data_IF_561566651415
#
_entry.id   IF_561566651415
#
_cell.length_a   1.000
_cell.length_b   1.000
_cell.length_c   1.000
_cell.angle_alpha   90.00
_cell.angle_beta   90.00
_cell.angle_gamma   90.00
#
_symmetry.space_group_name_H-M   'P 1'
#
loop_
_entity.id
_entity.type
_entity.pdbx_description
1 polymer ?
#
# COMPACT_ATOMS: atom_id res chain seq x y z
N UNK A 1 -19.79 -3.22 22.54
CA UNK A 1 -19.75 -3.24 21.82
C UNK A 1 -21.11 -3.63 21.06
N UNK A 2 -21.71 -3.15 20.53
CA UNK A 2 -23.33 -3.22 20.47
C UNK A 2 -23.59 -4.60 19.25
N UNK A 3 -24.85 -5.36 20.33
CA UNK A 3 -24.83 -6.76 19.71
C UNK A 3 -25.74 -6.56 18.15
N UNK A 4 -26.30 -5.42 17.79
CA UNK A 4 -26.81 -5.45 16.21
C UNK A 4 -26.26 -4.41 15.55
N UNK A 5 -25.02 -3.77 15.86
CA UNK A 5 -24.07 -3.18 14.92
C UNK A 5 -23.99 -3.99 13.43
N UNK A 6 -23.38 -2.56 12.56
CA UNK A 6 -22.60 -3.43 12.01
C UNK A 6 -21.13 -3.12 12.27
N UNK A 7 -20.31 -4.09 11.80
CA UNK A 7 -19.08 -3.96 12.00
C UNK A 7 -18.49 -4.49 10.32
N UNK A 8 -16.73 -4.01 10.49
CA UNK A 8 -16.19 -4.04 9.32
C UNK A 8 -15.77 -5.79 9.29
N UNK A 9 -15.96 -6.43 8.38
CA UNK A 9 -15.62 -7.54 8.25
C UNK A 9 -14.19 -7.74 8.07
N UNK A 10 -13.47 -8.68 8.25
CA UNK A 10 -12.14 -8.53 7.88
C UNK A 10 -12.21 -9.01 5.79
N UNK A 11 -10.68 -7.88 5.93
CA UNK A 11 -10.51 -8.06 4.39
C UNK A 11 -10.16 -9.34 4.26
N UNK A 12 -10.59 -9.18 2.56
CA UNK A 12 -10.98 -10.76 1.89
C UNK A 12 -10.39 -9.86 0.22
N UNK A 13 -9.54 -10.95 -0.90
CA UNK A 13 -9.41 -11.00 -1.81
C UNK A 13 -8.19 -10.08 -1.83
N UNK A 14 -7.43 -9.69 -1.13
CA UNK A 14 -5.89 -9.02 -1.19
C UNK A 14 -5.06 -9.57 -2.14
N UNK A 15 -5.04 -9.35 -3.59
CA UNK A 15 -4.10 -9.80 -4.34
C UNK A 15 -3.18 -9.07 -5.24
N UNK A 16 -2.19 -9.12 -5.53
CA UNK A 16 -1.04 -8.05 -6.25
C UNK A 16 -1.09 -8.22 -7.79
N UNK A 17 -2.41 -7.27 -8.51
CA UNK A 17 -2.68 -7.37 -9.65
C UNK A 17 -1.47 -7.45 -10.95
N UNK A 18 -0.39 -6.44 -10.58
CA UNK A 18 0.99 -5.62 -10.70
C UNK A 18 1.87 -7.00 -11.02
N UNK A 19 1.55 -8.16 -10.89
CA UNK A 19 2.21 -9.74 -11.45
C UNK A 19 1.45 -9.99 -12.49
N UNK A 20 0.63 -9.43 -12.49
CA UNK A 20 -0.03 -9.73 -14.31
C UNK A 20 -0.35 -8.47 -15.29
N UNK A 21 1.12 -8.50 -16.33
CA UNK A 21 0.84 -7.08 -17.13
C UNK A 21 -0.24 -6.65 -18.25
N UNK A 22 -0.91 -7.93 -18.42
CA UNK A 22 -1.68 -8.61 -18.97
C UNK A 22 -3.48 -7.51 -18.49
N UNK A 23 -3.19 -6.92 -17.73
CA UNK A 23 -4.44 -6.89 -17.29
C UNK A 23 -4.34 -5.32 -16.47
N UNK A 24 -5.51 -4.24 -16.05
CA UNK A 24 -5.12 -2.98 -16.19
C UNK A 24 -4.73 -2.76 -14.79
N UNK A 25 -4.28 -2.00 -14.41
CA UNK A 25 -3.80 -2.04 -13.23
C UNK A 25 -4.25 -0.58 -12.37
N UNK A 26 -5.15 0.12 -12.91
CA UNK A 26 -5.81 1.80 -12.17
C UNK A 26 -6.56 0.44 -11.05
N UNK A 27 -6.45 1.68 -10.03
CA UNK A 27 -7.35 1.49 -8.88
C UNK A 27 -9.19 1.28 -9.06
N UNK A 28 -9.62 0.57 -8.18
CA UNK A 28 -10.89 0.02 -8.04
C UNK A 28 -11.52 1.71 -7.30
N UNK A 29 -10.67 2.53 -6.51
CA UNK A 29 -11.19 3.59 -6.03
C UNK A 29 -10.12 4.53 -6.29
N UNK A 30 -10.34 5.86 -7.02
CA UNK A 30 -9.27 7.04 -6.50
C UNK A 30 -8.90 7.40 -4.89
N UNK A 31 -7.93 8.05 -5.28
CA UNK A 31 -7.42 9.06 -4.11
C UNK A 31 -7.01 9.91 -4.86
N UNK A 32 -8.17 11.05 -4.34
CA UNK A 32 -8.01 12.17 -4.77
C UNK A 32 -8.65 12.07 -6.02
N UNK A 33 -8.10 12.97 -7.12
CA UNK A 33 -8.71 12.25 -8.66
C UNK A 33 -7.50 11.27 -9.87
N UNK A 34 -6.78 10.40 -8.73
CA UNK A 34 -5.54 9.65 -9.21
C UNK A 34 -6.26 8.43 -9.12
N UNK A 35 -6.03 7.85 -10.30
CA UNK A 35 -6.97 6.29 -10.33
C UNK A 35 -5.28 5.53 -10.78
N UNK A 36 -4.38 5.88 -11.00
CA UNK A 36 -3.17 5.15 -11.26
C UNK A 36 -1.90 5.16 -9.93
N UNK A 37 -1.91 3.84 -9.51
CA UNK A 37 -1.14 4.54 -7.84
C UNK A 37 -0.37 4.42 -7.91
N UNK A 38 1.08 4.48 -9.18
CA UNK A 38 2.37 5.00 -9.06
C UNK A 38 2.42 6.18 -8.53
N UNK A 39 1.34 7.03 -9.21
CA UNK A 39 1.29 8.32 -9.11
C UNK A 39 0.76 9.33 -8.23
N UNK A 40 0.01 7.89 -7.27
CA UNK A 40 -0.27 8.61 -6.11
C UNK A 40 1.07 9.46 -4.84
N UNK A 41 1.13 10.78 -4.82
CA UNK A 41 1.99 11.20 -4.35
C UNK A 41 1.54 11.90 -3.05
N UNK A 42 2.04 12.45 -2.42
CA UNK A 42 1.92 13.34 -1.06
C UNK A 42 0.70 14.03 -0.93
N UNK A 43 0.44 14.86 -1.96
CA UNK A 43 -0.70 15.55 -2.10
C UNK A 43 -2.17 14.80 -2.75
N UNK A 44 -2.10 13.74 -3.08
CA UNK A 44 -3.23 12.95 -3.22
C UNK A 44 -3.54 12.66 -1.97
N UNK A 45 -2.49 12.18 -1.45
CA UNK A 45 -2.63 11.60 0.38
C UNK A 45 -3.16 12.73 1.13
N UNK A 46 -2.34 14.06 0.97
CA UNK A 46 -3.19 15.58 1.84
C UNK A 46 -4.28 15.36 1.76
N UNK A 47 -4.60 15.27 0.38
CA UNK A 47 -6.53 15.80 -0.36
C UNK A 47 -7.39 14.88 0.39
N UNK A 48 -7.33 13.28 -0.01
CA UNK A 48 -7.96 12.45 0.50
C UNK A 48 -8.02 12.44 2.12
N UNK A 49 -6.78 12.74 2.97
CA UNK A 49 -6.81 12.88 4.47
C UNK A 49 -8.01 13.87 4.73
N UNK A 50 -8.12 15.11 4.02
CA UNK A 50 -8.95 16.33 4.66
C UNK A 50 -10.42 15.84 4.18
N UNK A 51 -10.28 15.36 2.83
CA UNK A 51 -11.48 14.95 2.23
C UNK A 51 -12.65 13.83 3.55
N UNK A 52 -11.79 12.85 3.82
CA UNK A 52 -12.13 12.19 4.72
C UNK A 52 -12.35 12.61 6.49
N UNK A 53 -11.71 14.05 6.69
CA UNK A 53 -11.81 14.38 7.64
C UNK A 53 -10.71 13.53 8.68
N UNK A 54 -9.55 13.20 8.25
CA UNK A 54 -8.12 12.20 9.04
C UNK A 54 -7.37 13.23 9.34
N UNK A 55 -6.69 12.90 10.20
CA UNK A 55 -5.75 13.75 10.66
C UNK A 55 -4.53 13.47 9.87
N UNK A 56 -3.51 14.28 9.36
CA UNK A 56 -3.03 13.59 8.13
C UNK A 56 -1.81 13.47 9.15
N UNK A 57 -1.23 13.41 10.55
CA UNK A 57 -0.52 12.54 10.76
C UNK A 57 -0.64 11.55 11.33
N UNK A 58 -1.96 10.86 11.58
CA UNK A 58 -2.60 9.74 11.70
C UNK A 58 -2.16 8.86 10.35
N UNK A 59 -2.77 9.14 9.47
CA UNK A 59 -2.38 8.77 7.83
C UNK A 59 -0.64 8.42 8.15
N UNK A 60 0.20 9.64 8.18
CA UNK A 60 1.46 9.41 8.27
C UNK A 60 2.20 8.31 9.09
N UNK A 61 1.32 8.31 10.25
CA UNK A 61 1.63 6.95 11.23
C UNK A 61 1.27 5.91 10.82
N UNK A 62 0.27 5.50 9.98
CA UNK A 62 -0.25 4.58 9.88
C UNK A 62 0.57 3.64 8.72
N UNK A 63 0.78 4.46 7.91
CA UNK A 63 1.71 4.77 6.79
C UNK A 63 2.62 3.84 6.96
N UNK A 64 3.52 4.58 7.48
CA UNK A 64 5.05 4.82 7.99
C UNK A 64 4.67 3.07 8.91
N UNK A 65 3.83 2.63 9.55
CA UNK A 65 4.09 1.52 10.03
C UNK A 65 3.79 0.68 9.36
N UNK A 66 3.01 0.78 8.39
CA UNK A 66 2.74 -0.64 7.52
C UNK A 66 4.22 -0.45 6.11
N UNK A 67 4.66 0.22 5.73
CA UNK A 67 5.57 0.61 5.09
C UNK A 67 7.04 -0.67 6.02
N UNK A 68 6.97 0.04 7.14
CA UNK A 68 8.52 -0.41 7.82
C UNK A 68 8.24 -1.86 8.07
N UNK A 69 6.97 -2.90 8.70
CA UNK A 69 6.42 -3.69 8.40
C UNK A 69 6.66 -5.29 7.26
N UNK A 70 6.34 -4.40 6.18
CA UNK A 70 6.53 -4.61 5.09
C UNK A 70 7.71 -5.07 4.30
N UNK A 71 8.78 -3.89 4.52
CA UNK A 71 10.15 -4.22 4.59
C UNK A 71 10.46 -4.94 5.21
N UNK A 72 10.72 -5.35 6.49
CA UNK A 72 10.73 -6.33 7.56
C UNK A 72 11.01 -7.38 7.25
N UNK A 73 9.26 -7.66 7.16
CA UNK A 73 8.81 -8.81 6.12
C UNK A 73 9.50 -9.51 4.88
N UNK A 74 9.62 -8.40 4.06
CA UNK A 74 10.12 -8.64 2.84
C UNK A 74 11.97 -9.37 3.01
N UNK A 75 12.73 -8.62 4.01
CA UNK A 75 14.03 -9.25 4.46
C UNK A 75 14.05 -9.82 5.08
N UNK A 76 13.22 -10.46 5.76
CA UNK A 76 13.66 -11.80 6.29
C UNK A 76 13.66 -13.05 5.78
N UNK A 77 13.19 -12.78 4.37
CA UNK A 77 13.33 -13.93 3.38
C UNK A 77 12.93 -15.63 4.09
N UNK A 78 12.46 -15.91 5.15
CA UNK A 78 12.34 -17.05 5.58
C UNK A 78 11.26 -18.10 4.51
N UNK A 79 10.24 -17.49 3.61
CA UNK A 79 9.01 -18.14 2.59
C UNK A 79 10.18 -19.01 2.02
N UNK A 80 11.06 -18.38 1.34
CA UNK A 80 11.67 -18.89 -0.08
C UNK A 80 12.27 -20.53 0.36
N UNK A 81 12.95 -20.98 1.75
CA UNK A 81 12.84 -22.17 1.94
C UNK A 81 12.05 -23.66 1.69
N UNK A 82 12.91 -24.46 0.27
CA UNK A 82 11.94 -25.20 0.13
C UNK A 82 11.02 -25.20 -1.05
N UNK A 83 11.13 -24.00 -1.39
CA UNK A 83 10.54 -23.72 -2.82
C UNK A 83 11.71 -24.35 -3.70
N UNK A 84 10.42 -24.66 -4.88
CA UNK A 84 10.87 -24.69 -6.63
C UNK A 84 11.40 -23.34 -7.18
N UNK A 85 12.37 -23.65 -8.06
CA UNK A 85 13.14 -22.66 -8.71
C UNK A 85 12.13 -21.06 -9.10
N UNK A 86 10.85 -22.10 -10.06
CA UNK A 86 10.08 -21.12 -10.73
C UNK A 86 9.21 -20.44 -9.65
N UNK A 87 8.83 -20.86 -8.77
CA UNK A 87 8.01 -19.93 -7.56
C UNK A 87 9.23 -18.88 -6.84
N UNK A 88 10.33 -19.46 -6.80
CA UNK A 88 11.13 -18.28 -6.25
C UNK A 88 11.36 -17.36 -7.00
N UNK A 89 11.38 -17.52 -8.54
CA UNK A 89 11.32 -16.11 -9.22
C UNK A 89 10.23 -15.29 -9.59
N UNK A 90 9.25 -15.63 -9.17
CA UNK A 90 8.10 -15.40 -9.40
C UNK A 90 7.70 -14.60 -7.49
N UNK A 91 8.69 -15.23 -6.56
CA UNK A 91 8.07 -14.10 -5.23
C UNK A 91 9.50 -13.48 -5.08
N UNK A 92 10.45 -13.23 -6.15
CA UNK A 92 11.24 -12.39 -5.93
C UNK A 92 10.57 -11.34 -7.14
N UNK A 93 9.95 -11.41 -8.00
CA UNK A 93 9.35 -10.13 -8.85
C UNK A 93 8.52 -9.81 -7.80
N UNK A 94 7.18 -10.60 -7.25
CA UNK A 94 6.79 -10.48 -6.33
C UNK A 94 7.10 -8.84 -4.82
N UNK A 95 8.25 -9.67 -4.58
CA UNK A 95 9.15 -8.46 -3.29
C UNK A 95 9.98 -7.27 -4.29
N UNK A 96 9.74 -7.44 -5.32
CA UNK A 96 10.40 -6.04 -6.44
C UNK A 96 9.10 -4.95 -6.18
N UNK A 97 7.79 -5.92 -6.72
CA UNK A 97 6.77 -4.99 -6.85
C UNK A 97 6.51 -3.70 -5.23
N UNK A 98 6.74 -4.51 -4.51
CA UNK A 98 6.37 -4.87 -3.23
C UNK A 98 7.00 -3.51 -2.15
N UNK A 99 8.24 -3.46 -2.82
CA UNK A 99 9.86 -2.78 -2.53
C UNK A 99 9.45 -1.40 -2.67
N UNK A 100 10.01 -1.75 -4.40
CA UNK A 100 9.45 -0.40 -5.24
C UNK A 100 7.86 0.60 -4.34
N UNK A 101 7.13 0.27 -3.97
CA UNK A 101 5.66 0.89 -3.73
C UNK A 101 6.25 1.30 -2.41
N UNK A 102 6.69 0.63 -1.63
CA UNK A 102 6.96 1.16 -0.02
C UNK A 102 8.24 2.15 -0.31
N UNK A 103 9.36 1.92 -1.27
CA UNK A 103 10.30 3.45 -1.26
C UNK A 103 9.70 4.61 -2.01
N UNK A 104 8.85 4.50 -2.88
CA UNK A 104 7.80 5.72 -3.19
C UNK A 104 6.92 6.36 -2.07
N UNK A 105 5.82 5.12 -1.75
CA UNK A 105 5.36 6.14 -0.61
C UNK A 105 6.17 6.66 0.54
N UNK A 106 6.92 6.00 0.67
CA UNK A 106 8.59 5.90 2.09
C UNK A 106 8.76 7.75 2.42
N UNK A 107 8.95 8.26 0.31
CA UNK A 107 9.46 9.30 -0.17
C UNK A 107 8.68 10.63 0.43
N UNK A 108 7.09 10.29 0.48
CA UNK A 108 5.89 10.90 -0.07
C UNK A 108 5.28 11.17 1.60
N UNK A 109 5.86 10.38 2.11
CA UNK A 109 5.25 10.35 4.03
C UNK A 109 5.65 11.94 4.36
N UNK A 110 6.53 12.16 4.57
CA UNK A 110 7.21 13.98 5.37
C UNK A 110 6.39 14.59 4.58
N UNK A 111 6.25 14.98 3.25
CA UNK A 111 5.42 15.81 2.71
C UNK A 111 3.48 16.07 2.69
N UNK A 112 3.01 14.69 3.04
CA UNK A 112 1.55 14.88 3.59
C UNK A 112 1.63 15.79 4.72
N UNK A 113 2.17 16.45 5.57
CA UNK A 113 1.59 17.10 6.47
C UNK A 113 2.43 18.63 6.37
N UNK A 114 3.33 18.64 5.12
CA UNK A 114 3.70 20.06 4.94
C UNK A 114 3.31 20.67 3.77
N UNK A 115 2.25 19.57 3.11
CA UNK A 115 1.28 20.38 1.75
C UNK A 115 0.02 21.13 2.05
N UNK A 116 0.26 22.31 1.90
CA UNK A 116 -1.02 23.30 1.70
C UNK A 116 -1.91 22.79 0.45
N UNK A 117 -2.79 22.71 0.44
CA UNK A 117 -4.18 22.58 0.19
C UNK A 117 -5.03 23.46 -0.20
#
# INVERSE_FOLDING_TARGET
MNENGISLAPFYDLVNIRMYPEFDHEMAMAIGDEFNADEINAYQLADFAESCNIPRRILVKQMGSIIKKSLEFISNNSIYEGQAVSKKKYLSEYNHFVKKRCEHLFGEIELITKIEL
#
